data_IF_783708951450
#
_entry.id   IF_783708951450
#
_cell.length_a   1.000
_cell.length_b   1.000
_cell.length_c   1.000
_cell.angle_alpha   90.00
_cell.angle_beta   90.00
_cell.angle_gamma   90.00
#
_symmetry.space_group_name_H-M   'P 1'
#
loop_
_entity.id
_entity.type
_entity.pdbx_description
1 polymer ?
#
# COMPACT_ATOMS: atom_id res chain seq x y z
N UNK A 1 24.00 3.26 -7.37
CA UNK A 1 23.89 4.70 -7.93
C UNK A 1 23.31 5.16 -9.32
N UNK A 2 24.09 3.71 -10.28
CA UNK A 2 23.88 4.41 -11.74
C UNK A 2 22.25 4.55 -11.92
N UNK A 3 22.09 5.60 -13.08
CA UNK A 3 20.37 5.62 -12.86
C UNK A 3 20.44 4.80 -14.48
N UNK A 4 19.42 4.14 -14.41
CA UNK A 4 19.18 3.18 -15.69
C UNK A 4 18.15 3.87 -16.49
N UNK A 5 18.12 3.27 -17.58
CA UNK A 5 16.61 3.77 -18.26
C UNK A 5 16.03 2.60 -19.29
N UNK A 6 15.09 2.18 -19.34
CA UNK A 6 14.46 0.99 -19.96
C UNK A 6 13.57 1.87 -20.33
N UNK A 7 13.80 1.26 -21.95
CA UNK A 7 12.44 2.21 -23.29
C UNK A 7 11.86 0.80 -23.78
N UNK A 8 10.77 1.21 -24.14
CA UNK A 8 9.84 -0.10 -25.01
C UNK A 8 8.87 0.42 -25.59
N UNK A 9 8.34 -0.24 -26.75
CA UNK A 9 6.79 -0.05 -27.02
C UNK A 9 6.06 -1.03 -26.62
N UNK A 10 4.66 -0.50 -27.10
CA UNK A 10 3.50 -2.06 -27.32
C UNK A 10 4.04 -2.42 -28.72
N UNK A 11 4.08 -3.96 -29.17
CA UNK A 11 3.58 -4.24 -30.23
C UNK A 11 2.42 -4.52 -30.72
N UNK A 12 2.38 -3.77 -31.75
CA UNK A 12 1.13 -3.78 -32.72
C UNK A 12 -0.10 -3.32 -32.34
N UNK A 13 0.23 -2.37 -31.64
CA UNK A 13 -0.47 -1.42 -31.10
C UNK A 13 0.16 0.04 -30.89
N UNK A 14 0.30 1.11 -31.95
CA UNK A 14 1.05 2.06 -31.66
C UNK A 14 0.08 3.74 -30.84
N UNK A 15 -1.44 2.65 -31.12
CA UNK A 15 -2.19 4.30 -30.17
C UNK A 15 -2.26 3.78 -28.78
N UNK A 16 -1.78 2.30 -28.12
CA UNK A 16 -2.25 2.15 -26.82
C UNK A 16 -1.62 3.43 -26.00
N UNK A 17 -2.75 3.26 -25.29
CA UNK A 17 -2.34 4.24 -23.61
C UNK A 17 -2.67 3.77 -22.81
N UNK A 18 -2.06 3.79 -21.41
CA UNK A 18 -2.34 2.93 -20.43
C UNK A 18 -1.50 3.25 -19.40
N UNK A 19 -1.10 2.53 -18.58
CA UNK A 19 -0.09 2.52 -17.26
C UNK A 19 0.37 0.82 -17.15
N UNK A 20 1.40 1.12 -17.50
CA UNK A 20 2.86 0.21 -17.33
C UNK A 20 3.15 -0.56 -15.96
N UNK A 21 2.96 -1.66 -15.11
CA UNK A 21 4.09 -1.99 -14.61
C UNK A 21 5.28 -2.97 -14.79
N UNK A 22 6.50 -2.56 -14.19
CA UNK A 22 7.57 -3.02 -14.21
C UNK A 22 8.36 -4.01 -13.16
N UNK A 23 8.67 -4.91 -13.16
CA UNK A 23 9.67 -5.42 -12.45
C UNK A 23 10.93 -5.80 -12.51
N UNK A 24 12.32 -5.30 -12.64
CA UNK A 24 13.26 -5.61 -12.43
C UNK A 24 14.20 -6.19 -11.65
N UNK A 25 14.18 -7.71 -11.75
CA UNK A 25 15.35 -8.54 -11.25
C UNK A 25 16.62 -8.63 -11.50
N UNK A 26 17.64 -9.03 -10.74
CA UNK A 26 18.72 -9.09 -11.17
C UNK A 26 19.05 -10.45 -11.21
N UNK A 27 20.76 -10.68 -11.85
CA UNK A 27 21.02 -11.67 -12.28
C UNK A 27 20.58 -13.29 -11.46
N UNK A 28 20.32 -14.17 -12.19
CA UNK A 28 19.86 -15.23 -11.10
C UNK A 28 21.00 -16.22 -10.18
N UNK A 29 20.63 -16.42 -9.17
CA UNK A 29 21.52 -17.12 -8.22
C UNK A 29 21.09 -18.80 -8.03
N UNK A 30 22.45 -19.14 -7.47
CA UNK A 30 22.26 -20.37 -6.87
C UNK A 30 21.63 -20.18 -5.50
N UNK A 31 20.05 -20.97 -5.54
CA UNK A 31 18.87 -20.62 -4.19
C UNK A 31 19.97 -22.57 -3.16
N UNK A 32 20.24 -22.50 -1.89
CA UNK A 32 20.43 -23.36 -1.70
C UNK A 32 19.35 -23.74 -0.25
N UNK A 33 18.52 -24.61 -0.58
CA UNK A 33 17.64 -25.23 0.50
C UNK A 33 17.96 -25.22 1.88
N UNK A 34 17.43 -24.82 3.10
CA UNK A 34 17.56 -24.93 4.21
C UNK A 34 17.44 -26.71 4.52
N UNK A 35 18.32 -27.78 5.30
CA UNK A 35 17.51 -29.49 5.44
C UNK A 35 16.97 -28.86 6.38
N UNK A 36 15.73 -28.76 6.60
CA UNK A 36 15.05 -28.26 8.28
C UNK A 36 13.94 -29.69 8.62
N UNK A 37 14.13 -30.60 7.82
CA UNK A 37 13.58 -31.48 8.48
C UNK A 37 14.66 -32.77 9.39
N UNK A 38 14.59 -32.74 10.32
CA UNK A 38 15.40 -33.66 11.37
C UNK A 38 14.73 -35.22 11.76
N UNK A 39 13.46 -35.05 10.70
CA UNK A 39 12.57 -36.14 11.37
C UNK A 39 12.66 -37.63 10.15
N UNK A 40 13.38 -36.98 9.02
CA UNK A 40 13.27 -38.16 8.04
C UNK A 40 14.42 -38.73 8.14
N UNK A 41 14.42 -39.99 8.34
CA UNK A 41 15.57 -40.99 9.13
C UNK A 41 16.56 -41.22 8.30
N UNK A 42 16.10 -41.03 6.52
CA UNK A 42 17.14 -40.93 5.49
C UNK A 42 17.29 -39.71 4.94
N UNK A 43 17.14 -38.48 5.50
CA UNK A 43 16.75 -37.52 5.33
C UNK A 43 17.94 -36.83 4.47
N UNK A 44 17.60 -35.85 3.30
CA UNK A 44 18.32 -35.43 2.30
C UNK A 44 19.85 -34.90 2.44
N UNK A 45 20.72 -36.30 2.26
CA UNK A 45 21.96 -36.54 2.18
C UNK A 45 22.65 -35.33 1.71
N UNK A 46 22.20 -34.44 0.73
CA UNK A 46 22.79 -33.24 -0.04
C UNK A 46 21.25 -32.02 -0.15
N UNK A 47 21.56 -30.69 0.22
CA UNK A 47 20.83 -29.66 0.33
C UNK A 47 20.37 -29.50 -1.30
N UNK A 48 18.69 -29.55 -1.04
CA UNK A 48 18.62 -28.71 -2.90
C UNK A 48 18.59 -27.69 -3.29
N UNK A 49 19.43 -27.85 -4.72
CA UNK A 49 19.64 -26.61 -5.01
C UNK A 49 18.70 -25.56 -6.27
N UNK A 50 18.40 -24.80 -6.36
CA UNK A 50 18.32 -24.42 -7.75
C UNK A 50 18.57 -23.05 -7.78
N UNK A 51 18.53 -22.57 -9.32
CA UNK A 51 18.73 -20.93 -9.86
C UNK A 51 17.08 -20.41 -9.70
N UNK A 52 17.35 -19.40 -9.07
CA UNK A 52 16.29 -18.19 -8.78
C UNK A 52 16.95 -16.81 -9.25
N UNK A 53 15.75 -15.35 -9.39
CA UNK A 53 15.97 -14.42 -9.27
C UNK A 53 16.01 -13.71 -8.05
N UNK A 54 15.97 -13.37 -6.86
CA UNK A 54 15.25 -13.42 -5.80
C UNK A 54 15.61 -11.78 -5.55
N UNK A 55 16.46 -11.19 -6.16
CA UNK A 55 16.96 -9.96 -6.14
C UNK A 55 15.95 -9.05 -6.93
N UNK A 56 15.20 -8.51 -6.93
CA UNK A 56 14.82 -7.30 -7.28
C UNK A 56 15.59 -6.27 -7.24
N UNK A 57 15.70 -5.44 -8.54
CA UNK A 57 16.14 -4.34 -8.21
C UNK A 57 15.39 -3.08 -8.52
N UNK A 58 14.18 -2.96 -9.16
CA UNK A 58 13.22 -2.04 -9.07
C UNK A 58 11.60 -2.67 -9.31
N UNK A 59 10.96 -2.32 -8.71
CA UNK A 59 9.12 -2.34 -9.13
C UNK A 59 8.67 -0.89 -9.17
N UNK A 60 8.27 -0.53 -10.30
CA UNK A 60 7.57 0.65 -10.56
C UNK A 60 6.31 0.33 -11.39
N UNK A 61 5.15 1.88 -11.54
CA UNK A 61 4.53 1.78 -12.78
C UNK A 61 5.15 3.27 -13.16
N UNK A 62 4.73 3.61 -14.83
CA UNK A 62 4.50 4.59 -15.19
C UNK A 62 3.32 4.42 -16.35
N UNK A 63 3.41 5.86 -16.89
CA UNK A 63 2.33 6.03 -18.44
C UNK A 63 2.94 5.03 -19.47
N UNK A 64 1.89 4.74 -20.38
CA UNK A 64 2.02 4.09 -21.61
C UNK A 64 1.29 5.14 -22.59
N UNK A 65 2.35 5.94 -23.52
CA UNK A 65 1.26 6.83 -24.53
C UNK A 65 1.72 6.54 -25.74
N UNK A 66 1.11 6.57 -27.09
CA UNK A 66 0.72 6.47 -28.68
C UNK A 66 1.69 4.86 -28.40
N UNK A 67 1.73 3.83 -27.36
CA UNK A 67 2.39 2.71 -27.97
C UNK A 67 3.77 2.77 -26.55
N UNK A 68 4.39 4.18 -26.39
CA UNK A 68 5.38 4.22 -25.98
C UNK A 68 5.62 4.24 -24.33
N UNK A 69 6.78 4.03 -24.03
CA UNK A 69 7.22 3.44 -22.46
C UNK A 69 8.59 3.85 -22.41
N UNK A 70 9.13 4.59 -20.95
CA UNK A 70 10.22 4.72 -20.39
C UNK A 70 10.09 4.82 -19.21
N UNK A 71 11.12 4.06 -18.23
CA UNK A 71 11.32 3.81 -16.87
C UNK A 71 12.57 4.04 -16.17
N UNK A 72 12.61 5.32 -15.83
CA UNK A 72 14.25 5.76 -15.14
C UNK A 72 13.93 5.33 -13.48
N UNK A 73 15.36 4.82 -13.22
CA UNK A 73 15.59 4.47 -11.99
C UNK A 73 17.01 3.98 -11.49
N UNK A 74 17.18 4.08 -10.56
CA UNK A 74 18.11 4.06 -9.90
C UNK A 74 18.96 2.63 -9.22
N UNK A 75 20.04 1.99 -10.04
CA UNK A 75 20.06 0.97 -9.42
C UNK A 75 20.79 0.85 -8.06
N UNK A 76 20.49 -0.32 -6.97
CA UNK A 76 21.31 -0.44 -5.80
C UNK A 76 22.30 -0.62 -6.20
N UNK A 77 23.27 -0.44 -4.68
CA UNK A 77 24.70 -1.05 -4.62
C UNK A 77 24.84 -2.69 -4.16
N UNK A 78 23.46 -2.71 -3.52
CA UNK A 78 23.03 -4.52 -3.14
C UNK A 78 23.35 -5.59 -4.48
N UNK A 79 23.17 -4.81 -5.63
CA UNK A 79 23.47 -5.73 -7.22
C UNK A 79 24.24 -6.78 -6.70
N UNK A 80 24.10 -7.91 -7.46
CA UNK A 80 25.01 -9.56 -7.63
C UNK A 80 26.14 -9.27 -8.06
N UNK A 81 26.45 -8.16 -8.99
CA UNK A 81 27.83 -7.83 -9.89
C UNK A 81 28.26 -9.44 -10.67
N UNK A 82 27.25 -9.46 -11.27
CA UNK A 82 27.52 -10.79 -11.67
C UNK A 82 27.29 -10.47 -13.56
N UNK A 83 28.01 -11.09 -14.17
CA UNK A 83 28.12 -11.60 -15.53
C UNK A 83 26.79 -12.19 -16.03
N UNK A 84 25.96 -12.54 -15.35
CA UNK A 84 24.69 -13.78 -16.01
C UNK A 84 23.59 -12.13 -16.10
N UNK A 85 22.61 -12.37 -16.84
CA UNK A 85 21.51 -11.43 -17.54
C UNK A 85 20.56 -11.59 -15.99
N UNK A 86 20.04 -10.38 -15.79
CA UNK A 86 18.86 -10.19 -15.59
C UNK A 86 17.58 -10.30 -16.48
N UNK A 87 16.54 -10.04 -15.41
CA UNK A 87 14.93 -10.48 -15.86
C UNK A 87 14.34 -9.04 -15.78
N UNK A 88 13.69 -8.29 -16.85
CA UNK A 88 12.40 -7.50 -16.80
C UNK A 88 11.36 -8.07 -17.13
N UNK A 89 10.29 -8.01 -16.41
CA UNK A 89 9.10 -8.22 -16.94
C UNK A 89 8.49 -7.20 -16.84
N UNK A 90 6.95 -6.94 -17.65
CA UNK A 90 5.95 -5.71 -18.06
C UNK A 90 4.83 -6.60 -18.45
N UNK A 91 4.00 -5.67 -17.55
CA UNK A 91 2.14 -6.10 -17.90
C UNK A 91 1.73 -4.09 -18.11
N UNK A 92 1.21 -4.42 -18.75
CA UNK A 92 -0.12 -3.16 -19.32
C UNK A 92 -1.19 -2.94 -19.56
N UNK A 93 -1.99 -2.26 -18.67
CA UNK A 93 -3.72 -2.06 -18.78
C UNK A 93 -3.66 -1.14 -19.40
N UNK A 94 -4.72 -0.89 -20.73
CA UNK A 94 -4.99 0.59 -21.06
C UNK A 94 -6.25 1.33 -20.18
N UNK A 95 -5.85 2.22 -20.45
CA UNK A 95 -6.59 3.44 -19.72
C UNK A 95 -8.26 2.94 -19.69
N UNK A 96 -9.37 2.26 -20.64
CA UNK A 96 -10.57 1.79 -20.33
C UNK A 96 -10.61 0.66 -19.64
N UNK A 97 -9.12 0.22 -19.30
CA UNK A 97 -9.22 -1.29 -18.83
C UNK A 97 -9.82 -2.81 -19.88
N UNK A 98 -10.03 -2.14 -20.70
CA UNK A 98 -10.33 -3.52 -21.76
C UNK A 98 -8.85 -4.37 -22.37
N UNK A 99 -7.94 -3.47 -22.38
CA UNK A 99 -6.99 -4.41 -22.96
C UNK A 99 -5.67 -4.31 -22.07
N UNK A 100 -4.87 -5.37 -22.42
CA UNK A 100 -3.76 -5.43 -21.49
C UNK A 100 -2.67 -6.30 -22.50
N UNK A 101 -1.44 -5.87 -21.64
CA UNK A 101 -0.14 -6.56 -22.95
C UNK A 101 0.73 -6.95 -21.52
N UNK A 102 1.64 -7.62 -22.32
CA UNK A 102 2.75 -8.47 -21.21
C UNK A 102 4.28 -8.15 -22.64
N UNK A 103 5.12 -8.16 -21.49
CA UNK A 103 6.24 -7.88 -22.35
C UNK A 103 7.55 -8.91 -21.34
N UNK A 104 8.84 -9.56 -21.69
CA UNK A 104 9.56 -9.56 -20.77
C UNK A 104 10.95 -9.37 -21.44
N UNK A 105 12.36 -9.33 -20.95
CA UNK A 105 13.46 -8.99 -20.91
C UNK A 105 14.73 -9.52 -20.58
N UNK A 106 15.30 -10.71 -21.10
CA UNK A 106 16.79 -11.08 -20.32
C UNK A 106 17.51 -10.61 -20.93
N UNK A 107 18.13 -9.74 -22.05
CA UNK A 107 19.63 -9.41 -22.72
C UNK A 107 20.21 -8.17 -21.69
N UNK A 108 20.23 -7.94 -20.61
CA UNK A 108 20.92 -7.03 -19.64
C UNK A 108 21.60 -7.83 -18.69
N UNK A 109 22.69 -6.90 -18.54
CA UNK A 109 23.35 -7.24 -17.36
C UNK A 109 23.84 -5.89 -16.62
N UNK A 110 23.34 -6.04 -14.97
CA UNK A 110 23.57 -5.35 -14.27
C UNK A 110 25.06 -5.57 -13.74
N UNK A 111 26.26 -4.83 -13.98
CA UNK A 111 27.76 -5.11 -13.33
C UNK A 111 28.08 -3.78 -13.66
N UNK A 112 29.38 -3.17 -12.59
CA UNK A 112 30.09 -2.20 -12.25
C UNK A 112 29.00 -0.55 -11.86
N UNK A 113 30.23 -0.10 -11.63
CA UNK A 113 29.30 1.60 -11.78
C UNK A 113 30.54 2.53 -11.88
N UNK A 114 30.44 3.56 -12.93
CA UNK A 114 31.52 4.16 -13.12
C UNK A 114 31.04 5.89 -12.26
N UNK A 115 30.16 5.48 -11.71
CA UNK A 115 29.99 7.15 -10.37
C UNK A 115 30.25 7.06 -9.34
N UNK A 116 31.20 7.99 -9.40
CA UNK A 116 31.98 8.39 -7.82
C UNK A 116 31.08 9.35 -7.10
N UNK A 117 30.10 9.43 -6.44
CA UNK A 117 28.83 9.74 -5.82
C UNK A 117 29.69 9.42 -4.89
N UNK A 118 29.58 10.53 -3.67
CA UNK A 118 30.02 10.53 -2.28
C UNK A 118 28.47 11.11 -1.21
N UNK A 119 27.65 10.57 -1.48
CA UNK A 119 26.27 10.75 -1.06
C UNK A 119 26.62 10.27 0.36
N UNK A 120 26.26 10.53 1.71
CA UNK A 120 26.41 10.31 2.84
C UNK A 120 24.87 10.87 3.59
N UNK A 121 23.56 10.88 2.92
CA UNK A 121 22.96 11.46 3.54
C UNK A 121 22.11 10.52 3.12
N UNK A 122 21.04 9.73 3.98
CA UNK A 122 20.13 8.70 4.13
C UNK A 122 18.93 9.45 3.92
N UNK A 123 17.65 8.53 3.84
CA UNK A 123 16.62 8.94 2.81
C UNK A 123 15.87 9.87 3.81
N UNK A 124 15.09 10.83 3.61
CA UNK A 124 13.92 11.55 4.53
C UNK A 124 12.65 10.65 5.04
N UNK A 125 12.23 10.53 6.05
CA UNK A 125 11.25 9.50 6.71
C UNK A 125 10.18 10.22 7.39
N UNK A 126 8.90 10.52 6.41
CA UNK A 126 7.46 10.84 7.61
C UNK A 126 6.09 9.79 7.85
N UNK A 127 6.73 9.50 9.34
CA UNK A 127 6.06 8.51 9.71
C UNK A 127 4.58 8.64 10.40
N UNK A 128 4.00 7.51 10.28
CA UNK A 128 2.57 8.37 11.43
C UNK A 128 1.79 7.00 11.31
N UNK A 129 1.02 7.16 12.57
CA UNK A 129 0.17 6.10 12.87
C UNK A 129 -1.68 6.41 12.31
N UNK A 130 -2.50 5.70 11.95
CA UNK A 130 -3.47 5.92 11.65
C UNK A 130 -4.28 6.82 10.82
N UNK A 131 -3.44 8.42 10.84
CA UNK A 131 -3.85 9.57 10.44
C UNK A 131 -2.89 10.08 9.96
N UNK A 132 -2.05 11.19 9.31
CA UNK A 132 -1.07 11.95 8.90
C UNK A 132 -1.29 13.24 9.88
N UNK A 133 -2.36 13.60 11.12
CA UNK A 133 -2.59 14.40 12.37
C UNK A 133 -2.02 13.76 13.31
N UNK A 134 -1.50 12.35 13.24
CA UNK A 134 -0.46 11.95 13.98
C UNK A 134 0.32 12.42 14.63
N UNK A 135 0.84 12.68 16.16
CA UNK A 135 1.82 12.84 16.52
C UNK A 135 2.41 12.01 17.84
N UNK A 136 3.56 12.18 18.61
CA UNK A 136 4.43 11.35 19.06
C UNK A 136 3.60 11.73 20.38
N UNK A 137 3.17 10.32 21.23
CA UNK A 137 2.59 10.72 22.64
C UNK A 137 1.01 10.30 22.15
N UNK A 138 0.31 10.61 20.89
CA UNK A 138 -0.45 10.71 21.00
C UNK A 138 -1.67 8.98 20.83
N UNK A 139 -2.95 8.98 21.04
CA UNK A 139 -3.53 7.73 21.69
C UNK A 139 -4.07 7.19 20.66
N UNK A 140 -3.54 5.33 20.27
CA UNK A 140 -4.36 4.85 19.25
C UNK A 140 -4.87 3.43 19.70
N UNK A 141 -5.83 3.05 18.94
CA UNK A 141 -6.24 1.95 18.89
C UNK A 141 -5.29 0.33 18.89
N UNK A 142 -5.95 -0.81 19.65
CA UNK A 142 -5.18 -1.67 19.39
C UNK A 142 -4.29 -2.06 18.54
N UNK A 143 -4.93 -2.01 17.25
CA UNK A 143 -4.59 -2.18 16.04
C UNK A 143 -4.15 -1.29 14.84
N UNK A 144 -3.25 -0.29 15.97
CA UNK A 144 -2.92 0.62 14.52
C UNK A 144 -2.22 0.94 13.16
N UNK A 145 -3.07 0.86 12.22
CA UNK A 145 -2.01 1.46 10.91
C UNK A 145 -0.96 2.52 10.58
N UNK A 146 0.72 1.26 10.68
CA UNK A 146 1.67 2.40 10.43
C UNK A 146 1.62 2.93 8.75
N UNK A 147 2.36 4.05 8.47
CA UNK A 147 2.30 4.74 7.32
C UNK A 147 3.73 5.41 7.45
N UNK A 148 4.56 5.11 6.24
CA UNK A 148 5.89 5.64 5.89
C UNK A 148 5.78 6.70 4.66
N UNK A 149 6.48 7.68 4.61
CA UNK A 149 6.28 8.16 3.62
C UNK A 149 8.24 8.43 3.16
N UNK A 150 8.94 8.23 2.07
CA UNK A 150 10.18 8.18 1.85
C UNK A 150 10.46 9.08 0.93
N UNK A 151 11.53 9.60 1.05
CA UNK A 151 12.24 10.09 -0.45
C UNK A 151 13.38 10.48 -0.18
N UNK A 152 14.07 10.63 -1.44
CA UNK A 152 15.69 10.60 -1.44
C UNK A 152 16.07 11.31 -2.56
N UNK A 153 16.78 11.65 -2.58
CA UNK A 153 17.34 12.67 -4.28
C UNK A 153 17.98 11.86 -5.02
N UNK A 154 18.70 10.92 -4.59
CA UNK A 154 19.25 9.71 -5.51
C UNK A 154 18.67 8.50 -5.92
N UNK A 155 17.59 7.94 -4.83
CA UNK A 155 16.91 7.05 -5.24
C UNK A 155 16.48 6.43 -4.08
N UNK A 156 15.59 5.02 -3.46
CA UNK A 156 14.84 4.66 -2.53
C UNK A 156 15.98 2.94 -3.01
N UNK A 157 16.29 2.67 -1.65
CA UNK A 157 16.61 1.41 -1.91
C UNK A 157 15.44 0.52 -1.09
N UNK A 158 14.81 -0.08 -1.71
CA UNK A 158 12.90 -0.77 -1.46
C UNK A 158 13.55 -2.50 -2.02
N UNK A 159 14.23 -2.56 -2.28
CA UNK A 159 14.94 -3.89 -3.24
C UNK A 159 15.31 -5.27 -1.84
N UNK A 160 15.37 -4.74 -1.08
CA UNK A 160 15.80 -5.92 -0.01
C UNK A 160 16.61 -6.88 0.17
N UNK A 161 17.56 -6.23 -1.07
CA UNK A 161 18.59 -7.72 -2.07
C UNK A 161 19.90 -7.15 -0.55
N UNK A 162 20.12 -6.60 0.02
CA UNK A 162 21.44 -6.58 0.74
C UNK A 162 21.02 -7.13 2.55
N UNK A 163 21.99 -7.66 2.96
CA UNK A 163 21.50 -8.56 4.60
C UNK A 163 21.66 -7.26 5.20
N UNK A 164 20.18 -6.93 5.67
CA UNK A 164 20.32 -5.74 6.77
C UNK A 164 19.99 -4.30 5.95
N UNK A 165 19.69 -4.26 4.81
CA UNK A 165 19.49 -2.86 3.92
C UNK A 165 17.69 -3.30 4.13
N UNK A 166 17.10 -3.75 4.53
CA UNK A 166 15.57 -4.04 4.66
C UNK A 166 14.92 -2.65 5.42
N UNK A 167 13.85 -2.24 4.48
CA UNK A 167 12.68 -1.38 5.30
C UNK A 167 12.15 -1.93 6.19
N UNK A 168 12.81 -1.97 7.72
CA UNK A 168 12.64 -2.50 8.79
C UNK A 168 11.77 -1.78 10.19
N UNK A 169 10.57 -2.69 10.30
CA UNK A 169 9.71 -1.73 11.70
C UNK A 169 10.11 -2.76 12.86
N UNK A 170 10.70 -2.27 13.76
CA UNK A 170 10.38 -2.89 15.08
C UNK A 170 9.37 -2.25 16.20
N UNK A 171 9.25 -3.15 16.94
CA UNK A 171 8.02 -2.76 17.62
C UNK A 171 8.93 -3.01 19.12
N UNK A 172 8.81 -1.78 20.33
CA UNK A 172 9.60 -1.94 21.60
C UNK A 172 11.17 -2.34 21.77
N UNK A 173 11.31 -2.34 20.72
CA UNK A 173 13.10 -2.61 20.28
C UNK A 173 12.98 -4.20 20.79
N UNK A 174 11.84 -4.71 20.12
CA UNK A 174 11.57 -6.59 20.40
C UNK A 174 12.15 -7.00 18.89
N UNK A 175 13.72 -8.12 19.07
CA UNK A 175 13.80 -8.20 17.55
C UNK A 175 12.76 -9.82 17.13
N UNK A 176 11.99 -9.82 17.93
CA UNK A 176 11.01 -11.58 17.41
C UNK A 176 9.77 -10.23 16.88
N UNK A 177 9.86 -8.97 17.29
CA UNK A 177 8.85 -8.28 16.38
C UNK A 177 9.26 -7.43 15.80
N UNK A 178 10.00 -7.75 14.66
CA UNK A 178 11.03 -7.52 13.49
C UNK A 178 10.14 -7.76 12.18
N UNK A 179 9.30 -6.53 11.33
CA UNK A 179 8.97 -6.88 10.12
C UNK A 179 9.98 -6.46 9.08
N UNK A 180 9.36 -6.90 7.92
CA UNK A 180 10.15 -6.39 6.67
C UNK A 180 9.18 -6.26 5.88
N UNK A 181 9.20 -4.43 5.56
CA UNK A 181 7.86 -4.03 4.45
C UNK A 181 8.46 -3.56 3.46
N UNK A 182 9.46 -4.58 2.41
CA UNK A 182 10.09 -4.05 1.13
C UNK A 182 8.59 -4.57 0.77
N UNK A 183 8.30 -5.53 0.96
CA UNK A 183 7.24 -6.06 0.03
C UNK A 183 5.45 -5.04 0.05
N UNK A 184 5.82 -4.31 0.93
CA UNK A 184 4.13 -3.26 0.92
C UNK A 184 5.13 -2.04 0.77
N UNK A 185 6.11 -1.97 0.19
CA UNK A 185 6.72 -0.34 -0.51
C UNK A 185 6.18 -0.35 -1.97
N UNK A 186 5.48 0.52 -2.04
CA UNK A 186 5.25 1.03 -3.72
C UNK A 186 6.07 2.67 -3.45
N UNK A 187 6.55 2.34 -4.87
CA UNK A 187 6.95 3.95 -5.28
C UNK A 187 5.73 4.81 -6.01
N UNK A 188 6.06 6.36 -5.55
CA UNK A 188 4.96 7.00 -6.20
C UNK A 188 5.37 6.88 -7.95
N UNK A 189 3.84 7.02 -8.65
CA UNK A 189 3.36 6.88 -10.05
C UNK A 189 4.91 7.51 -10.74
N UNK A 190 5.40 7.16 -11.36
CA UNK A 190 6.86 7.72 -12.26
C UNK A 190 8.21 7.82 -11.61
N UNK A 191 8.17 7.29 -10.79
CA UNK A 191 9.25 7.58 -9.41
C UNK A 191 10.13 6.60 -9.13
N UNK A 192 11.32 7.01 -8.57
CA UNK A 192 12.10 6.32 -8.24
C UNK A 192 12.44 6.77 -6.81
N UNK A 193 12.60 8.06 -6.67
CA UNK A 193 13.36 8.70 -5.35
C UNK A 193 12.30 8.92 -4.43
N UNK A 194 10.49 8.99 -4.51
CA UNK A 194 9.48 9.07 -3.64
C UNK A 194 8.95 7.82 -3.62
N UNK A 195 8.29 7.15 -2.44
CA UNK A 195 7.28 6.45 -2.66
C UNK A 195 6.86 5.96 -0.83
N UNK A 196 5.81 5.18 -0.62
CA UNK A 196 5.66 4.57 0.61
C UNK A 196 5.47 3.34 0.94
N UNK A 197 5.48 2.91 2.31
CA UNK A 197 5.19 1.50 2.80
C UNK A 197 3.94 1.61 3.46
N UNK A 198 3.64 0.86 3.86
CA UNK A 198 2.34 0.36 5.05
C UNK A 198 2.41 -0.99 5.76
N UNK A 199 1.96 -0.90 7.40
CA UNK A 199 1.95 -1.75 7.72
C UNK A 199 0.47 -2.22 8.52
N UNK A 200 -0.22 -3.08 8.56
CA UNK A 200 -1.93 -3.15 9.77
C UNK A 200 -0.74 -3.69 11.02
N UNK A 201 -0.46 -3.30 12.21
CA UNK A 201 0.26 -3.72 13.54
C UNK A 201 -0.37 -4.90 13.78
N UNK A 202 0.79 -5.81 14.60
CA UNK A 202 -0.44 -6.54 15.43
C UNK A 202 -1.13 -6.26 16.69
N UNK A 203 -2.75 -6.96 17.44
CA UNK A 203 -2.84 -6.24 18.47
C UNK A 203 -1.78 -6.22 19.64
N UNK A 204 -1.87 -4.81 20.17
CA UNK A 204 -0.46 -4.72 21.22
C UNK A 204 -1.34 -4.37 22.07
N UNK A 205 -0.73 -4.61 23.04
CA UNK A 205 -1.39 -4.44 24.66
C UNK A 205 -1.73 -3.07 24.83
N UNK A 206 -2.63 -2.58 26.18
CA UNK A 206 -2.24 -1.43 26.38
C UNK A 206 -1.26 -0.64 27.19
N UNK A 207 -1.47 0.25 26.91
CA UNK A 207 0.17 0.97 27.39
C UNK A 207 0.78 1.76 26.59
N UNK A 208 2.15 2.22 26.54
CA UNK A 208 3.22 3.37 25.99
C UNK A 208 3.98 1.81 25.28
N UNK A 209 4.28 2.42 23.92
CA UNK A 209 4.80 1.52 22.82
C UNK A 209 5.36 2.88 22.06
N UNK A 210 6.64 1.94 21.63
CA UNK A 210 7.39 2.95 20.67
C UNK A 210 8.01 1.78 19.50
N UNK A 211 7.68 2.30 18.20
CA UNK A 211 8.03 2.00 16.73
C UNK A 211 9.29 2.66 16.64
N UNK A 212 10.41 1.98 15.64
CA UNK A 212 11.64 1.89 15.18
C UNK A 212 11.35 1.75 14.09
N UNK A 213 10.86 2.72 12.66
CA UNK A 213 11.24 2.11 11.45
C UNK A 213 12.86 3.11 10.38
N UNK A 214 13.43 2.07 9.71
CA UNK A 214 14.45 2.38 8.96
C UNK A 214 14.50 1.93 7.53
N UNK A 215 14.82 2.69 7.10
CA UNK A 215 14.99 2.94 5.42
C UNK A 215 16.39 3.21 4.83
N UNK A 216 17.24 2.85 3.81
CA UNK A 216 17.95 2.71 3.14
C UNK A 216 17.65 3.55 2.05
N UNK A 217 18.70 4.84 1.48
CA UNK A 217 19.20 5.03 -0.27
C UNK A 217 19.25 4.02 -0.91
N UNK A 218 19.93 4.09 -2.31
CA UNK A 218 20.50 3.50 -3.00
C UNK A 218 22.27 3.30 -3.22
N UNK A 219 22.75 4.35 -2.39
CA UNK A 219 23.88 4.32 -1.92
C UNK A 219 24.37 3.54 -0.79
N UNK A 220 23.45 2.87 0.21
CA UNK A 220 23.59 1.92 1.51
C UNK A 220 23.27 3.14 2.64
N UNK A 221 22.92 4.42 2.31
CA UNK A 221 22.82 5.27 3.61
C UNK A 221 21.76 5.26 4.29
N UNK A 222 21.75 4.95 5.88
CA UNK A 222 20.48 4.61 6.41
C UNK A 222 19.46 5.97 6.85
N UNK A 223 18.51 5.81 7.18
CA UNK A 223 18.19 7.20 8.16
C UNK A 223 16.94 5.98 8.96
N UNK A 224 16.62 6.35 10.25
CA UNK A 224 15.69 5.64 11.24
C UNK A 224 14.64 7.01 11.20
N UNK A 225 13.72 6.23 11.89
CA UNK A 225 12.91 7.42 12.48
C UNK A 225 11.88 6.81 13.73
N UNK A 226 11.44 7.55 14.70
CA UNK A 226 10.89 6.63 16.36
C UNK A 226 9.71 7.23 16.60
N UNK A 227 8.68 6.24 16.46
CA UNK A 227 7.45 7.11 17.14
C UNK A 227 7.08 6.30 18.34
N UNK A 228 6.49 7.17 19.29
CA UNK A 228 5.75 6.94 20.93
C UNK A 228 4.40 7.22 20.51
N UNK A 229 3.82 6.08 21.49
CA UNK A 229 2.37 6.20 21.32
C UNK A 229 1.44 5.43 22.33
N UNK A 230 0.38 5.79 22.87
CA UNK A 230 -0.37 5.15 23.91
C UNK A 230 -1.61 4.20 23.40
N UNK A 231 -1.27 3.25 23.61
CA UNK A 231 -2.71 2.19 23.33
C UNK A 231 -3.64 1.99 23.84
N UNK A 232 -5.12 2.47 23.59
CA UNK A 232 -5.66 2.67 24.49
C UNK A 232 -7.27 1.56 23.96
N UNK A 233 -7.92 0.51 24.47
CA UNK A 233 -8.92 -0.59 24.38
C UNK A 233 -9.79 0.90 24.44
N UNK A 234 -10.97 0.39 23.46
CA UNK A 234 -12.02 1.04 23.25
C UNK A 234 -11.78 2.67 22.96
N UNK A 235 -10.46 2.83 22.34
CA UNK A 235 -10.74 3.94 21.82
C UNK A 235 -11.73 4.28 21.06
N UNK A 236 -12.69 5.49 20.73
CA UNK A 236 -13.38 5.92 19.77
C UNK A 236 -12.95 6.06 18.52
N UNK A 237 -13.74 5.20 17.41
CA UNK A 237 -12.91 5.49 16.12
C UNK A 237 -12.96 7.20 15.71
N UNK A 238 -12.21 8.06 14.51
CA UNK A 238 -12.39 9.25 14.08
C UNK A 238 -13.16 9.01 12.80
N UNK A 239 -14.42 10.03 12.57
CA UNK A 239 -15.33 10.02 11.29
C UNK A 239 -14.55 11.29 10.71
N UNK A 240 -13.45 10.95 9.76
CA UNK A 240 -12.97 12.58 9.19
C UNK A 240 -13.88 13.09 8.37
N UNK A 241 -15.05 11.96 7.25
CA UNK A 241 -15.67 13.07 6.45
C UNK A 241 -16.78 11.52 6.40
N UNK A 242 -18.22 12.49 5.84
CA UNK A 242 -19.07 11.57 5.15
C UNK A 242 -19.31 12.01 3.90
N UNK A 243 -19.36 11.40 2.95
CA UNK A 243 -20.09 12.33 1.82
C UNK A 243 -20.56 11.37 0.72
N UNK A 244 -21.31 11.31 -0.13
CA UNK A 244 -22.22 10.25 -1.32
C UNK A 244 -22.07 11.38 -2.49
N UNK A 245 -21.58 9.99 -3.58
CA UNK A 245 -21.14 10.82 -4.94
C UNK A 245 -21.61 11.30 -5.66
N UNK A 246 -23.05 10.71 -5.82
CA UNK A 246 -24.36 11.14 -6.68
C UNK A 246 -25.37 12.07 -6.27
N UNK A 247 -25.00 13.43 -5.75
CA UNK A 247 -25.93 14.36 -4.58
C UNK A 247 -26.01 15.28 -5.49
N UNK A 248 -27.62 15.70 -6.17
CA UNK A 248 -28.63 14.89 -6.33
C UNK A 248 -28.24 13.35 -6.74
N UNK A 249 -29.14 12.51 -6.69
CA UNK A 249 -28.93 10.88 -6.74
C UNK A 249 -30.65 10.91 -7.52
N UNK A 250 -29.96 10.38 -8.56
CA UNK A 250 -30.98 9.72 -10.07
C UNK A 250 -31.70 8.02 -9.81
N UNK A 251 -30.20 7.58 -10.02
CA UNK A 251 -30.75 6.03 -9.86
C UNK A 251 -29.81 5.14 -8.34
N UNK A 252 -28.82 5.82 -8.26
CA UNK A 252 -27.87 5.05 -7.28
C UNK A 252 -27.41 6.21 -6.35
N UNK A 253 -26.36 5.90 -5.10
CA UNK A 253 -25.17 6.72 -4.93
C UNK A 253 -24.33 5.79 -4.44
N UNK A 254 -23.17 6.03 -3.86
CA UNK A 254 -21.93 5.52 -2.89
C UNK A 254 -21.98 6.80 -1.85
N UNK A 255 -21.78 6.23 -1.25
CA UNK A 255 -21.73 6.14 0.54
C UNK A 255 -20.06 6.09 0.60
N UNK A 256 -19.56 7.22 1.00
CA UNK A 256 -18.29 7.43 1.09
C UNK A 256 -17.84 7.98 3.09
N UNK A 257 -17.05 6.79 3.29
CA UNK A 257 -16.17 7.35 5.11
C UNK A 257 -15.16 7.09 5.28
N UNK A 258 -15.00 8.43 5.61
CA UNK A 258 -13.18 8.63 5.66
C UNK A 258 -13.42 8.46 7.15
N UNK A 259 -12.27 8.01 7.55
CA UNK A 259 -12.28 7.30 9.05
C UNK A 259 -10.75 6.88 9.48
N UNK A 260 -10.01 6.54 10.47
CA UNK A 260 -8.91 6.20 11.42
C UNK A 260 -8.60 4.76 11.61
N UNK A 261 -9.60 4.11 11.11
CA UNK A 261 -9.55 2.88 11.17
C UNK A 261 -8.89 2.09 10.26
N UNK A 262 -8.20 2.25 9.51
CA UNK A 262 -7.28 1.45 8.34
C UNK A 262 -7.02 0.32 8.96
N UNK A 263 -6.71 -1.13 8.01
CA UNK A 263 -6.56 -2.34 8.79
C UNK A 263 -7.29 -2.86 10.21
N UNK A 264 -7.98 -2.10 10.31
CA UNK A 264 -8.97 -2.76 11.71
C UNK A 264 -10.08 -3.04 11.10
N UNK A 265 -11.06 -4.37 11.86
CA UNK A 265 -12.07 -5.00 12.14
C UNK A 265 -12.93 -3.59 12.11
N UNK A 266 -14.07 -3.65 11.18
CA UNK A 266 -14.97 -2.33 11.62
C UNK A 266 -16.25 -2.78 11.01
N UNK A 267 -16.85 -1.93 11.91
CA UNK A 267 -19.11 -2.35 11.66
C UNK A 267 -19.10 -1.14 11.17
N UNK A 268 -19.99 -0.56 9.91
CA UNK A 268 -20.38 0.49 9.51
C UNK A 268 -21.71 0.41 9.56
N UNK A 269 -22.49 1.28 10.11
CA UNK A 269 -23.54 1.45 9.62
C UNK A 269 -24.27 2.72 9.19
N UNK A 270 -24.84 2.45 8.23
CA UNK A 270 -25.85 3.22 7.12
C UNK A 270 -27.03 3.24 7.28
N UNK A 271 -27.94 5.02 7.76
CA UNK A 271 -29.36 5.15 8.52
C UNK A 271 -29.69 5.95 7.35
N UNK A 272 -30.39 5.71 6.42
CA UNK A 272 -31.82 6.83 5.75
C UNK A 272 -32.65 7.33 6.37
N UNK A 273 -32.96 8.46 6.43
CA UNK A 273 -34.52 8.61 6.66
C UNK A 273 -34.82 10.08 5.86
N UNK A 274 -36.45 9.93 6.57
CA UNK A 274 -36.93 11.34 5.38
C UNK A 274 -37.12 12.66 6.44
N UNK A 275 -37.57 13.68 6.47
CA UNK A 275 -37.81 15.04 6.62
C UNK A 275 -38.51 14.69 8.16
N UNK A 276 -39.21 14.10 8.43
CA UNK A 276 -39.91 13.78 9.72
C UNK A 276 -39.03 13.10 10.77
N UNK A 277 -38.12 12.28 10.33
CA UNK A 277 -37.22 11.26 11.31
C UNK A 277 -37.45 10.24 11.19
N UNK A 278 -38.60 9.42 10.44
CA UNK A 278 -38.71 8.08 9.99
C UNK A 278 -37.50 7.43 8.97
N UNK A 279 -37.11 6.08 9.68
CA UNK A 279 -35.97 5.77 9.33
C UNK A 279 -36.79 4.73 7.94
N UNK A 280 -36.31 4.66 7.08
CA UNK A 280 -36.35 4.37 5.56
C UNK A 280 -35.52 3.36 4.93
N UNK A 281 -34.29 2.84 5.39
CA UNK A 281 -33.23 2.26 4.87
C UNK A 281 -31.90 2.09 5.40
N UNK A 282 -31.37 0.85 6.11
CA UNK A 282 -30.19 0.40 6.73
C UNK A 282 -29.22 -0.36 5.77
N UNK A 283 -28.14 0.10 6.15
CA UNK A 283 -26.99 -0.69 5.61
C UNK A 283 -25.94 -1.35 6.82
N UNK A 284 -25.57 -2.37 7.12
CA UNK A 284 -24.92 -3.10 8.05
C UNK A 284 -23.60 -3.95 7.84
N UNK A 285 -22.77 -3.27 7.74
CA UNK A 285 -21.65 -4.53 7.12
C UNK A 285 -19.90 -4.26 8.26
N UNK A 286 -19.58 -5.74 8.46
CA UNK A 286 -18.37 -5.96 9.28
C UNK A 286 -17.26 -6.03 8.58
N UNK A 287 -16.27 -6.00 8.57
CA UNK A 287 -14.98 -6.30 7.69
C UNK A 287 -14.32 -5.61 8.14
N UNK A 288 -12.51 -6.14 7.56
CA UNK A 288 -11.15 -5.40 7.88
C UNK A 288 -11.48 -3.64 6.47
N UNK A 289 -11.13 -2.87 7.24
CA UNK A 289 -10.90 -1.70 6.24
C UNK A 289 -9.63 -1.58 5.47
N UNK A 290 -9.53 -2.36 4.60
CA UNK A 290 -8.49 -1.73 3.43
C UNK A 290 -7.94 -0.45 3.26
N UNK A 291 -8.97 0.15 3.73
CA UNK A 291 -8.20 1.87 3.35
C UNK A 291 -8.91 2.78 4.39
N UNK A 292 -8.44 4.14 4.36
CA UNK A 292 -8.83 5.27 5.39
C UNK A 292 -10.54 5.61 4.48
N UNK A 293 -11.22 4.90 3.05
CA UNK A 293 -12.65 5.24 2.65
C UNK A 293 -12.75 4.07 2.90
N UNK A 294 -14.30 3.82 3.28
CA UNK A 294 -15.25 2.77 3.43
C UNK A 294 -16.16 3.30 2.48
N UNK A 295 -16.80 2.25 1.55
CA UNK A 295 -17.27 2.77 0.51
C UNK A 295 -18.75 2.22 0.57
N UNK A 296 -19.89 2.44 0.28
CA UNK A 296 -21.60 1.40 0.39
C UNK A 296 -22.06 2.01 -1.08
N UNK A 297 -22.29 1.12 -1.77
CA UNK A 297 -23.13 1.81 -2.87
C UNK A 297 -24.98 1.14 -2.58
N UNK A 298 -25.34 2.22 -2.96
CA UNK A 298 -26.53 1.49 -2.73
C UNK A 298 -27.37 2.34 -4.14
N UNK A 299 -29.02 1.79 -4.39
CA UNK A 299 -29.57 1.78 -5.50
C UNK A 299 -30.47 2.55 -5.34
N UNK A 300 -30.71 2.96 -4.17
CA UNK A 300 -32.14 3.75 -3.68
C UNK A 300 -33.19 2.77 -3.34
N UNK A 301 -33.23 1.61 -3.14
CA UNK A 301 -34.42 0.76 -2.59
C UNK A 301 -34.09 0.75 -1.33
N UNK A 302 -35.29 1.06 -0.33
CA UNK A 302 -35.61 0.88 0.70
C UNK A 302 -35.78 -0.66 1.46
N UNK A 303 -35.80 -0.72 2.50
CA UNK A 303 -35.99 -2.27 3.24
C UNK A 303 -37.21 -2.43 2.93
N UNK A 304 -38.39 -2.38 2.72
CA UNK A 304 -39.36 -2.61 2.36
C UNK A 304 -39.58 -2.80 0.51
N UNK A 305 -38.05 -2.76 -0.31
CA UNK A 305 -38.32 -3.48 -1.30
C UNK A 305 -38.76 -2.40 -2.16
N UNK A 306 -39.40 -0.93 -1.84
CA UNK A 306 -40.23 0.10 -2.73
C UNK A 306 -38.59 0.99 -3.12
N UNK A 307 -38.97 1.79 -3.87
CA UNK A 307 -37.67 2.46 -4.39
C UNK A 307 -37.97 4.18 -4.00
N UNK A 308 -37.22 4.53 -3.53
CA UNK A 308 -36.58 5.79 -2.89
C UNK A 308 -37.61 7.22 -3.96
N UNK A 309 -38.15 7.81 -3.58
CA UNK A 309 -39.02 8.84 -4.23
C UNK A 309 -37.73 10.23 -4.64
N UNK A 310 -38.33 11.13 -5.58
CA UNK A 310 -37.69 12.53 -5.48
C UNK A 310 -37.63 13.32 -4.10
N UNK A 311 -36.93 13.82 -3.57
CA UNK A 311 -37.33 14.42 -2.60
C UNK A 311 -35.83 14.40 -1.58
N UNK A 312 -36.04 15.40 -0.54
CA UNK A 312 -34.69 15.69 0.43
C UNK A 312 -35.04 14.79 1.31
N UNK A 313 -33.65 14.00 1.84
CA UNK A 313 -33.85 12.42 2.85
C UNK A 313 -32.33 13.35 3.40
N UNK A 314 -32.42 12.76 4.77
CA UNK A 314 -31.12 12.72 5.93
C UNK A 314 -30.70 11.33 5.71
N UNK A 315 -29.29 11.23 5.87
CA UNK A 315 -28.63 9.97 6.53
C UNK A 315 -27.23 10.54 7.76
N UNK A 316 -27.34 9.57 8.18
CA UNK A 316 -26.07 9.26 9.05
C UNK A 316 -25.37 8.21 9.30
N UNK A 317 -23.86 7.84 9.83
CA UNK A 317 -23.20 7.04 9.46
C UNK A 317 -22.81 6.61 10.66
N UNK A 318 -22.67 5.57 11.43
CA UNK A 318 -22.19 4.77 12.77
C UNK A 318 -20.69 3.86 12.09
N UNK A 319 -19.74 4.28 12.59
CA UNK A 319 -18.52 3.27 12.31
C UNK A 319 -18.55 2.97 14.20
N UNK A 320 -18.27 1.44 13.79
CA UNK A 320 -17.67 0.75 15.45
C UNK A 320 -16.35 -0.01 14.92
N UNK A 321 -15.41 0.27 16.20
CA UNK A 321 -14.86 -1.03 16.44
C UNK A 321 -13.76 -0.76 17.84
N UNK A 322 -13.20 -2.61 18.35
CA UNK A 322 -13.05 -2.24 19.09
C UNK A 322 -13.60 -1.89 20.35
N UNK A 323 -14.90 -2.41 20.49
CA UNK A 323 -16.16 -2.09 21.41
C UNK A 323 -16.35 -0.56 21.62
N UNK A 324 -15.82 0.38 20.74
CA UNK A 324 -16.49 1.49 20.63
C UNK A 324 -16.94 1.93 19.53
N UNK A 325 -17.55 3.14 19.66
CA UNK A 325 -18.41 3.69 17.97
C UNK A 325 -18.56 4.87 18.25
N UNK A 326 -19.04 5.43 16.87
CA UNK A 326 -18.68 6.85 16.34
C UNK A 326 -19.92 7.11 15.68
N UNK A 327 -21.09 8.07 15.68
CA UNK A 327 -21.83 8.17 14.91
C UNK A 327 -22.00 9.72 14.52
N UNK A 328 -21.45 9.77 13.11
CA UNK A 328 -21.92 11.12 12.37
C UNK A 328 -23.03 12.11 13.00
N UNK A 329 -22.79 13.24 12.51
CA UNK A 329 -24.00 14.02 12.02
C UNK A 329 -24.85 13.75 10.94
N UNK A 330 -26.11 13.97 11.17
CA UNK A 330 -26.81 13.69 9.86
C UNK A 330 -26.52 14.81 8.24
N UNK A 331 -26.72 14.01 7.30
CA UNK A 331 -26.39 15.03 6.36
C UNK A 331 -27.44 14.68 5.24
N UNK A 332 -27.73 15.48 4.09
CA UNK A 332 -28.71 15.70 3.46
C UNK A 332 -28.29 15.00 2.07
N UNK A 333 -29.24 14.05 1.78
CA UNK A 333 -29.44 13.14 0.70
C UNK A 333 -30.32 14.08 -0.15
N UNK A 334 -30.35 14.01 -1.40
CA UNK A 334 -31.53 14.84 -2.56
C UNK A 334 -31.38 13.49 -3.76
N UNK A 335 -32.79 13.46 -3.97
CA UNK A 335 -32.96 12.31 -4.91
C UNK A 335 -34.01 13.21 -6.11
N UNK A 336 -33.78 13.16 -7.18
CA UNK A 336 -34.34 13.63 -8.48
C UNK A 336 -34.41 12.25 -9.31
N UNK A 337 -35.79 11.95 -9.43
CA UNK A 337 -36.09 10.62 -10.10
C UNK A 337 -36.29 11.44 -11.62
N UNK A 338 -36.05 11.18 -12.69
CA UNK A 338 -36.88 11.22 -14.03
C UNK A 338 -37.90 10.51 -14.55
#
# INVERSE_FOLDING_TARGET
GSIATIKGHIEGDEGFNGIANITVRDARELVTCRMNDANEPEGAKSAFTFYDRSKTIYTGNDSIRAGQFAFTFAVPKDISYSDATGLINLHAISTDRKTSANGWCDRFVANGSDINDNDSIGPSIYCYLNSPSFSNGDRVNPTPYFVARITDQNGINAAGSGIGHDLQLIIDGDMQHTYNLNENFSYDFGSYTSGSTFYALPELAPGQHRLLFRAWDVYNNPSTTELTFTVVKGLKPNLFSISCTNNPAHTSTTFIVNHDRMGSNVNVAIDVFDMSGRHLWTHSENGVSEGSAYTVNWNLTLDNGATLQTGVYLYRVRIGSDGSAMTSKAKKLVVVRQ
#
